data_IF_938879690663
#
_entry.id   IF_938879690663
#
_cell.length_a   1.000
_cell.length_b   1.000
_cell.length_c   1.000
_cell.angle_alpha   90.00
_cell.angle_beta   90.00
_cell.angle_gamma   90.00
#
_symmetry.space_group_name_H-M   'P 1'
#
loop_
_entity.id
_entity.type
_entity.pdbx_description
1 polymer ?
#
# COMPACT_ATOMS: atom_id res chain seq x y z
N UNK A 1 12.17 56.49 -35.43
CA UNK A 1 12.74 55.52 -34.49
C UNK A 1 12.55 54.12 -35.04
N UNK A 2 13.60 53.24 -34.89
CA UNK A 2 13.63 52.04 -35.20
C UNK A 2 12.77 51.12 -35.55
N UNK A 3 12.54 50.50 -36.93
CA UNK A 3 13.03 49.42 -37.85
C UNK A 3 12.93 48.16 -38.16
N UNK A 4 11.47 48.52 -39.40
CA UNK A 4 11.13 47.27 -39.80
C UNK A 4 11.89 46.95 -41.29
N UNK A 5 12.44 45.61 -41.13
CA UNK A 5 12.68 44.56 -42.11
C UNK A 5 14.13 44.75 -42.27
N UNK A 6 14.51 43.52 -42.33
CA UNK A 6 15.66 42.27 -42.88
C UNK A 6 15.83 41.01 -42.51
N UNK A 7 15.17 40.36 -42.74
CA UNK A 7 15.59 38.73 -42.85
C UNK A 7 15.12 37.90 -43.85
N UNK A 8 15.51 37.65 -45.47
CA UNK A 8 16.32 37.07 -45.70
C UNK A 8 16.37 35.77 -45.89
N UNK A 9 15.23 35.16 -47.01
CA UNK A 9 15.71 33.96 -47.69
C UNK A 9 16.35 32.92 -46.97
N UNK A 10 15.24 31.55 -46.13
CA UNK A 10 15.87 30.60 -46.27
C UNK A 10 14.61 29.36 -46.93
N UNK A 11 14.17 29.66 -47.91
CA UNK A 11 13.00 29.42 -48.24
C UNK A 11 13.50 28.16 -49.44
N UNK A 12 13.62 26.94 -49.16
CA UNK A 12 13.96 25.46 -49.86
C UNK A 12 13.96 24.45 -49.02
N UNK A 13 12.94 23.50 -49.77
CA UNK A 13 12.65 21.99 -49.52
C UNK A 13 11.72 21.23 -48.62
N UNK A 14 11.11 21.06 -48.37
CA UNK A 14 10.47 19.69 -47.78
C UNK A 14 8.88 20.11 -46.48
N UNK A 15 8.22 20.59 -47.53
CA UNK A 15 6.69 20.39 -47.10
C UNK A 15 6.02 18.87 -47.98
N UNK A 16 6.54 17.89 -46.99
CA UNK A 16 5.33 16.54 -47.36
C UNK A 16 4.69 15.49 -45.93
N UNK A 17 3.71 16.46 -45.35
CA UNK A 17 3.04 15.39 -44.79
C UNK A 17 2.08 16.31 -43.65
N UNK A 18 0.67 16.10 -43.31
CA UNK A 18 -0.13 16.64 -42.90
C UNK A 18 -0.67 15.64 -41.69
N UNK A 19 -0.36 16.13 -40.83
CA UNK A 19 -1.12 15.63 -39.59
C UNK A 19 -0.06 16.23 -37.92
N UNK A 20 0.10 17.21 -38.14
CA UNK A 20 0.37 18.02 -36.76
C UNK A 20 -0.76 18.90 -36.56
N UNK A 21 -1.66 18.55 -36.24
CA UNK A 21 -3.25 19.19 -36.03
C UNK A 21 -3.51 18.49 -34.76
N UNK A 22 -3.64 18.68 -33.74
CA UNK A 22 -4.12 18.56 -32.68
C UNK A 22 -3.09 18.19 -31.40
N UNK A 23 -2.85 19.15 -30.23
CA UNK A 23 -3.03 19.13 -28.73
C UNK A 23 -2.11 20.09 -27.84
N UNK A 24 -2.94 21.31 -28.68
CA UNK A 24 -2.57 22.48 -27.72
C UNK A 24 -3.81 22.37 -26.44
N UNK A 25 -3.00 22.40 -24.86
CA UNK A 25 -3.84 22.38 -24.02
C UNK A 25 -4.81 21.23 -23.55
N UNK A 26 -3.72 20.70 -22.61
CA UNK A 26 -4.34 20.07 -21.33
C UNK A 26 -3.02 20.02 -20.08
N UNK A 27 -3.49 20.28 -18.69
CA UNK A 27 -2.48 20.83 -17.67
C UNK A 27 -1.90 19.11 -17.57
N UNK A 28 -0.52 19.77 -17.21
CA UNK A 28 0.20 19.04 -16.25
C UNK A 28 -0.17 17.74 -15.34
N UNK A 29 -1.39 17.17 -15.26
CA UNK A 29 -1.22 16.32 -14.24
C UNK A 29 0.04 15.63 -14.29
N UNK A 30 0.72 15.74 -13.28
CA UNK A 30 1.69 14.06 -12.98
C UNK A 30 1.46 12.92 -12.68
N UNK A 31 1.48 12.27 -13.82
CA UNK A 31 1.01 10.92 -13.77
C UNK A 31 1.96 10.08 -12.67
N UNK A 32 1.40 10.09 -11.61
CA UNK A 32 2.70 9.28 -10.78
C UNK A 32 2.11 7.57 -10.99
N UNK A 33 3.31 7.30 -11.88
CA UNK A 33 3.57 5.74 -12.73
C UNK A 33 3.29 4.86 -11.95
N UNK A 34 2.64 4.25 -10.93
CA UNK A 34 2.04 3.47 -10.14
C UNK A 34 2.32 2.02 -10.80
N UNK A 35 2.42 2.14 -12.34
CA UNK A 35 2.60 0.65 -12.57
C UNK A 35 4.17 0.69 -13.52
N UNK A 36 4.89 -0.03 -12.74
CA UNK A 36 6.16 -0.58 -13.46
C UNK A 36 6.10 -1.52 -13.72
N UNK A 37 6.10 -1.47 -15.42
CA UNK A 37 6.42 -2.67 -16.43
C UNK A 37 7.65 -2.80 -16.41
N UNK A 38 8.46 -4.37 -15.46
CA UNK A 38 9.59 -4.76 -15.89
C UNK A 38 10.61 -4.40 -17.32
N UNK A 39 11.33 -3.68 -17.27
CA UNK A 39 12.26 -3.86 -18.16
C UNK A 39 12.81 -5.49 -18.67
N UNK A 40 12.80 -5.77 -19.50
CA UNK A 40 13.26 -6.95 -20.44
C UNK A 40 14.73 -7.84 -19.78
N UNK A 41 15.09 -7.08 -18.92
CA UNK A 41 16.63 -7.66 -18.07
C UNK A 41 16.24 -9.08 -17.11
N UNK A 42 15.66 -8.62 -16.33
CA UNK A 42 15.00 -9.41 -15.64
C UNK A 42 14.02 -10.59 -15.70
N UNK A 43 13.81 -11.05 -17.05
CA UNK A 43 12.68 -11.79 -17.59
C UNK A 43 13.36 -13.02 -18.10
N UNK A 44 13.45 -14.61 -17.71
CA UNK A 44 13.98 -15.75 -18.43
C UNK A 44 12.40 -16.43 -19.38
N UNK A 45 12.38 -16.61 -20.25
CA UNK A 45 11.34 -17.49 -20.91
C UNK A 45 11.94 -18.64 -20.33
N UNK A 46 11.29 -19.95 -20.48
CA UNK A 46 12.06 -21.36 -20.41
C UNK A 46 10.79 -22.02 -21.05
N UNK A 47 11.16 -22.12 -22.46
CA UNK A 47 10.50 -23.28 -23.29
C UNK A 47 10.76 -25.18 -23.15
N UNK A 48 11.54 -25.34 -21.89
CA UNK A 48 12.07 -26.27 -21.87
C UNK A 48 11.12 -27.06 -20.48
N UNK A 49 10.08 -26.47 -20.44
CA UNK A 49 9.15 -27.21 -19.10
C UNK A 49 8.07 -27.94 -19.81
N UNK A 50 7.22 -27.01 -20.86
CA UNK A 50 5.90 -27.27 -21.08
C UNK A 50 6.22 -25.85 -22.46
N UNK A 51 5.73 -27.09 -23.31
CA UNK A 51 5.49 -26.66 -24.76
C UNK A 51 3.87 -25.78 -25.02
N UNK A 52 2.62 -26.04 -24.10
CA UNK A 52 1.45 -25.20 -24.30
C UNK A 52 1.27 -24.00 -23.23
N UNK A 53 2.41 -23.87 -22.02
CA UNK A 53 2.69 -23.00 -21.27
C UNK A 53 3.99 -22.48 -20.98
N UNK A 54 3.93 -21.55 -21.93
CA UNK A 54 5.30 -20.50 -22.05
C UNK A 54 5.77 -20.44 -20.42
N UNK A 55 6.74 -20.55 -19.72
CA UNK A 55 7.07 -19.99 -17.83
C UNK A 55 7.92 -19.19 -18.19
N UNK A 56 7.65 -18.17 -17.41
CA UNK A 56 8.35 -17.18 -17.15
C UNK A 56 8.89 -16.66 -15.58
N UNK A 57 9.91 -16.91 -15.77
CA UNK A 57 11.00 -16.54 -14.43
C UNK A 57 11.09 -15.09 -14.28
N UNK A 58 10.74 -14.88 -13.10
CA UNK A 58 11.70 -13.58 -12.41
C UNK A 58 12.33 -13.85 -11.28
N UNK A 59 12.98 -12.64 -10.80
CA UNK A 59 13.78 -12.46 -9.57
C UNK A 59 13.80 -11.31 -8.99
N UNK A 60 13.52 -11.43 -7.48
CA UNK A 60 12.87 -10.76 -6.67
C UNK A 60 13.59 -11.20 -5.24
N UNK A 61 14.08 -10.05 -4.47
CA UNK A 61 14.72 -10.89 -3.32
C UNK A 61 13.33 -11.13 -2.06
N UNK A 62 12.19 -11.01 -2.45
CA UNK A 62 11.24 -10.95 -1.62
C UNK A 62 9.78 -11.07 -2.54
N UNK A 63 8.93 -12.22 -2.34
CA UNK A 63 7.49 -12.25 -2.67
C UNK A 63 6.76 -12.50 -1.62
N UNK A 64 5.52 -11.38 -1.33
CA UNK A 64 4.66 -11.59 -1.15
C UNK A 64 3.53 -12.01 -1.69
N UNK A 65 2.38 -12.84 -1.36
CA UNK A 65 1.40 -13.39 -1.65
C UNK A 65 0.31 -13.10 -1.00
N UNK A 66 -0.66 -12.27 -2.03
CA UNK A 66 -1.38 -11.62 -1.24
C UNK A 66 -1.58 -10.00 -0.90
N UNK A 67 -2.36 -9.40 -1.21
CA UNK A 67 -2.71 -7.47 -1.40
C UNK A 67 -3.91 -7.23 -0.34
N UNK A 68 -3.86 -8.21 0.44
CA UNK A 68 -4.80 -7.57 2.14
C UNK A 68 -3.82 -6.74 2.77
N UNK A 69 -4.78 -6.44 4.02
CA UNK A 69 -3.90 -5.24 5.15
C UNK A 69 -2.33 -6.36 5.36
N UNK A 70 -2.70 -7.32 5.61
CA UNK A 70 -1.12 -8.12 6.16
C UNK A 70 0.00 -8.22 5.29
N UNK A 71 -0.54 -8.00 3.89
CA UNK A 71 0.48 -8.76 2.64
C UNK A 71 1.08 -7.23 2.16
N UNK A 72 -0.14 -5.87 2.26
CA UNK A 72 0.27 -4.52 1.74
C UNK A 72 1.48 -3.84 3.09
N UNK A 73 0.98 -4.38 4.12
CA UNK A 73 1.31 -3.86 5.64
C UNK A 73 3.13 -4.60 5.31
N UNK A 74 3.16 -5.63 5.02
CA UNK A 74 4.75 -6.36 4.56
C UNK A 74 5.38 -6.13 3.76
N UNK A 75 4.53 -5.79 2.56
CA UNK A 75 5.61 -5.16 1.36
C UNK A 75 5.84 -4.02 1.29
N UNK A 76 5.15 -2.84 2.03
CA UNK A 76 5.49 -1.64 2.65
C UNK A 76 6.67 -1.37 3.70
N UNK A 77 6.77 -2.45 4.36
CA UNK A 77 7.80 -2.64 5.29
C UNK A 77 8.92 -3.14 4.98
N UNK A 78 9.00 -4.34 3.83
CA UNK A 78 10.41 -4.48 2.84
C UNK A 78 10.99 -3.71 1.70
N UNK A 79 9.93 -2.58 1.25
CA UNK A 79 10.39 -1.67 0.82
C UNK A 79 11.01 -0.65 1.23
N UNK A 80 10.17 -0.14 2.24
CA UNK A 80 11.17 0.67 3.36
C UNK A 80 12.70 0.01 3.66
N UNK A 81 13.13 -0.89 3.98
CA UNK A 81 13.96 -1.40 4.28
C UNK A 81 14.95 -1.32 2.70
N UNK A 82 14.43 -1.25 1.73
CA UNK A 82 15.57 -1.13 0.25
C UNK A 82 15.59 -2.79 -0.25
N UNK A 83 14.29 -3.67 0.09
CA UNK A 83 14.22 -4.86 -0.49
C UNK A 83 13.60 -5.11 -1.88
N UNK A 84 13.64 -5.34 -2.90
CA UNK A 84 12.87 -5.87 -4.39
C UNK A 84 12.19 -6.44 -4.09
N UNK A 85 10.85 -6.37 -3.26
CA UNK A 85 9.53 -7.11 -3.35
C UNK A 85 8.49 -6.93 -4.53
N UNK A 86 8.41 -8.37 -4.62
CA UNK A 86 6.89 -8.32 -5.67
C UNK A 86 5.67 -9.07 -4.82
N UNK A 87 4.77 -8.08 -4.50
CA UNK A 87 3.32 -8.57 -4.38
C UNK A 87 1.99 -9.17 -5.43
N UNK A 88 1.88 -10.56 -4.82
CA UNK A 88 1.25 -11.10 -6.02
C UNK A 88 -0.42 -11.26 -5.19
N UNK A 89 -1.40 -10.87 -6.45
CA UNK A 89 -2.56 -10.90 -5.54
C UNK A 89 -3.57 -11.39 -6.86
N UNK A 90 -4.45 -12.22 -6.31
CA UNK A 90 -5.42 -12.69 -7.49
C UNK A 90 -6.41 -11.36 -8.06
N UNK A 91 -6.71 -10.94 -6.86
CA UNK A 91 -7.80 -9.67 -6.37
C UNK A 91 -7.41 -8.29 -6.72
N UNK A 92 -8.01 -7.45 -7.55
CA UNK A 92 -7.57 -5.78 -7.26
C UNK A 92 -7.11 -5.80 -5.61
N UNK A 93 -5.89 -5.08 -5.19
CA UNK A 93 -5.85 -5.07 -3.35
C UNK A 93 -7.29 -4.69 -2.71
N UNK A 94 -7.84 -3.22 -3.23
CA UNK A 94 -9.37 -2.73 -2.38
C UNK A 94 -10.22 -3.91 -2.31
N UNK A 95 -10.45 -4.69 -3.30
CA UNK A 95 -10.70 -5.92 -3.33
C UNK A 95 -10.87 -7.41 -1.99
N UNK A 96 -9.62 -7.10 -1.41
CA UNK A 96 -9.39 -8.28 -0.30
C UNK A 96 -10.91 -7.76 0.87
N UNK A 97 -10.45 -9.22 1.18
CA UNK A 97 -11.81 -9.61 2.88
C UNK A 97 -11.43 -8.26 3.63
N UNK A 98 -9.95 -7.94 3.71
CA UNK A 98 -9.58 -6.76 4.61
C UNK A 98 -10.52 -5.86 4.64
N UNK A 99 -11.34 -5.29 3.67
CA UNK A 99 -12.37 -4.67 3.19
C UNK A 99 -13.20 -4.03 3.83
N UNK A 100 -13.99 -5.80 4.37
CA UNK A 100 -15.33 -6.17 4.75
C UNK A 100 -15.11 -5.73 6.16
N UNK A 101 -14.20 -5.92 7.07
CA UNK A 101 -14.06 -5.52 8.40
C UNK A 101 -15.02 -4.72 9.35
N UNK A 102 -15.68 -4.57 10.04
CA UNK A 102 -16.47 -3.05 10.71
C UNK A 102 -16.07 -2.93 12.21
N UNK A 103 -15.85 -4.18 12.61
CA UNK A 103 -15.63 -3.61 14.21
C UNK A 103 -14.39 -2.14 14.31
N UNK A 104 -13.27 -3.04 13.99
CA UNK A 104 -12.38 -1.87 14.15
C UNK A 104 -11.35 -2.96 14.57
N UNK A 105 -10.20 -2.29 14.81
CA UNK A 105 -8.55 -2.72 15.75
C UNK A 105 -8.39 -2.65 17.10
N UNK A 106 -8.19 -3.79 17.91
CA UNK A 106 -7.65 -3.39 19.42
C UNK A 106 -6.41 -3.32 19.62
N UNK A 107 -6.19 -2.02 20.25
CA UNK A 107 -5.22 -1.49 20.89
C UNK A 107 -5.64 -0.47 21.98
N UNK A 108 -4.76 -1.11 23.26
CA UNK A 108 -4.80 -0.35 24.70
C UNK A 108 -3.93 1.16 24.49
N UNK A 109 -4.62 1.96 24.03
CA UNK A 109 -4.33 3.81 23.98
C UNK A 109 -4.57 4.32 25.23
N UNK A 110 -5.61 3.66 25.68
CA UNK A 110 -6.04 4.89 27.57
C UNK A 110 -6.66 5.88 26.92
N UNK A 111 -7.25 5.96 25.64
CA UNK A 111 -8.07 7.33 25.29
C UNK A 111 -9.89 7.19 26.05
N UNK A 112 -10.13 5.85 26.22
CA UNK A 112 -11.51 6.72 26.78
C UNK A 112 -11.70 6.37 28.39
N UNK A 113 -10.64 5.35 28.67
CA UNK A 113 -10.28 5.14 30.14
C UNK A 113 -8.84 4.67 30.44
N UNK A 114 -8.43 4.50 31.41
CA UNK A 114 -7.08 3.84 31.66
C UNK A 114 -6.99 2.22 31.17
N UNK A 115 -6.10 2.23 30.51
CA UNK A 115 -6.34 0.69 29.62
C UNK A 115 -4.72 0.66 29.56
N UNK A 116 -4.14 -0.75 29.86
CA UNK A 116 -2.84 -1.53 29.81
C UNK A 116 -2.81 -3.14 29.09
N UNK A 117 -1.83 -2.35 28.66
CA UNK A 117 -1.45 -3.88 27.51
C UNK A 117 -1.47 -5.09 28.30
N UNK A 118 -1.08 -5.40 29.52
CA UNK A 118 -1.35 -6.67 29.81
C UNK A 118 -2.48 -7.29 30.46
N UNK A 119 -3.79 -6.04 30.40
CA UNK A 119 -4.88 -6.76 30.33
C UNK A 119 -5.42 -6.76 29.23
N UNK A 120 -5.23 -6.36 28.14
CA UNK A 120 -5.39 -6.96 26.74
C UNK A 120 -4.52 -8.38 26.37
N UNK A 121 -3.97 -8.80 26.69
CA UNK A 121 -3.00 -9.78 26.71
C UNK A 121 -3.87 -10.87 27.72
N UNK A 122 -4.03 -11.04 28.71
CA UNK A 122 -4.70 -11.76 29.49
C UNK A 122 -6.36 -12.00 29.14
N UNK A 123 -6.85 -10.82 28.03
CA UNK A 123 -8.04 -11.00 28.17
C UNK A 123 -8.30 -12.00 25.97
N UNK A 124 -7.01 -11.61 25.47
CA UNK A 124 -6.71 -13.11 24.30
C UNK A 124 -6.14 -14.12 24.96
N UNK A 125 -5.32 -14.25 25.93
CA UNK A 125 -5.21 -15.57 26.69
C UNK A 125 -6.37 -16.33 27.02
N UNK A 126 -6.87 -15.56 27.47
CA UNK A 126 -8.50 -16.58 27.87
C UNK A 126 -9.67 -16.27 26.83
N UNK A 127 -9.65 -15.62 26.06
CA UNK A 127 -10.51 -15.69 25.09
C UNK A 127 -10.05 -17.21 23.78
N UNK A 128 -8.54 -17.32 23.71
CA UNK A 128 -7.87 -18.18 23.04
C UNK A 128 -8.34 -19.26 23.92
N UNK A 129 -8.96 -19.80 24.63
CA UNK A 129 -9.23 -20.68 25.59
C UNK A 129 -7.61 -21.37 26.13
N UNK A 130 -6.76 -20.42 26.17
CA UNK A 130 -5.33 -21.13 26.52
C UNK A 130 -4.65 -21.51 25.74
N UNK A 131 -5.28 -21.73 24.39
CA UNK A 131 -4.59 -22.64 23.68
C UNK A 131 -3.96 -21.81 22.42
N UNK A 132 -3.77 -20.31 22.42
CA UNK A 132 -2.72 -19.34 22.16
C UNK A 132 -1.82 -19.41 22.43
N UNK A 133 -0.47 -19.42 21.84
CA UNK A 133 0.77 -19.04 22.11
C UNK A 133 1.15 -18.03 22.62
N UNK A 134 1.61 -17.47 23.85
CA UNK A 134 1.27 -16.79 24.73
C UNK A 134 2.28 -15.59 24.68
N UNK A 135 4.00 -16.32 24.01
CA UNK A 135 4.96 -15.43 23.42
C UNK A 135 4.22 -14.41 22.13
N UNK A 136 3.53 -15.16 21.89
CA UNK A 136 3.09 -14.07 20.26
C UNK A 136 2.32 -13.35 20.58
N UNK A 137 0.95 -13.77 21.76
CA UNK A 137 -0.21 -12.66 22.14
C UNK A 137 0.47 -11.58 22.67
N UNK A 138 1.93 -11.99 23.85
CA UNK A 138 2.33 -10.96 24.02
C UNK A 138 3.15 -9.70 23.41
N UNK A 139 3.66 -10.14 22.30
CA UNK A 139 3.97 -9.48 20.94
C UNK A 139 2.91 -8.55 20.58
N UNK A 140 1.85 -9.50 20.09
CA UNK A 140 0.99 -8.61 19.58
C UNK A 140 0.56 -7.65 20.12
N UNK A 141 0.02 -7.88 22.05
CA UNK A 141 -0.76 -6.78 22.62
C UNK A 141 0.04 -5.46 22.97
N UNK A 142 1.06 -5.92 23.26
CA UNK A 142 2.30 -4.66 23.58
C UNK A 142 2.58 -4.01 22.01
N UNK A 143 2.81 -4.33 21.38
CA UNK A 143 3.03 -3.88 20.31
C UNK A 143 1.57 -3.18 19.11
N UNK A 144 0.71 -3.73 19.65
CA UNK A 144 -0.77 -2.73 18.97
C UNK A 144 -0.91 -1.00 19.09
N UNK A 145 -0.98 -0.53 20.54
CA UNK A 145 -0.77 0.57 20.11
C UNK A 145 0.51 1.67 19.28
N UNK A 146 1.27 1.00 19.22
CA UNK A 146 2.20 1.67 18.05
C UNK A 146 2.00 1.53 16.59
N UNK A 147 1.36 0.36 16.53
CA UNK A 147 1.22 0.27 15.07
C UNK A 147 -0.24 0.71 14.67
N UNK A 148 -1.69 1.07 15.48
CA UNK A 148 -2.44 1.80 15.18
C UNK A 148 -2.24 3.30 15.43
N UNK A 149 -1.06 3.83 16.20
CA UNK A 149 -0.72 5.36 15.90
C UNK A 149 -0.22 5.55 14.58
N UNK A 150 1.32 4.23 13.99
CA UNK A 150 1.59 4.18 12.80
C UNK A 150 0.66 4.37 11.58
N UNK A 151 -0.91 3.52 11.20
CA UNK A 151 -2.17 3.64 10.72
C UNK A 151 -2.51 4.61 10.14
N UNK A 152 -3.01 5.61 12.02
CA UNK A 152 -3.10 6.79 12.34
C UNK A 152 -2.52 8.39 11.46
N UNK A 153 -1.44 7.90 11.78
CA UNK A 153 -0.17 9.26 10.75
C UNK A 153 -0.25 8.77 9.29
N UNK A 154 -0.42 7.75 9.02
CA UNK A 154 -0.45 7.37 7.52
C UNK A 154 -1.97 7.68 6.86
N UNK A 155 -2.79 8.45 7.65
CA UNK A 155 -3.59 8.91 7.25
C UNK A 155 -5.32 8.21 7.26
N UNK A 156 -5.19 7.11 7.81
CA UNK A 156 -6.57 6.22 8.61
C UNK A 156 -7.59 7.23 9.34
N UNK A 157 -8.64 7.07 8.41
CA UNK A 157 -9.30 8.22 8.85
C UNK A 157 -10.07 7.23 9.91
N UNK A 158 -9.78 7.56 11.45
CA UNK A 158 -9.92 7.17 12.34
C UNK A 158 -11.41 7.87 12.80
N UNK A 159 -12.13 7.38 13.56
CA UNK A 159 -13.43 8.69 14.69
C UNK A 159 -12.32 8.84 15.65
N UNK A 160 -12.99 9.95 15.86
CA UNK A 160 -12.30 11.24 16.78
C UNK A 160 -13.40 11.20 18.47
N UNK A 161 -12.95 11.45 19.52
CA UNK A 161 -13.56 11.49 20.78
C UNK A 161 -13.94 12.69 20.46
N UNK A 162 -14.87 13.12 21.49
CA UNK A 162 -15.09 14.69 21.64
C UNK A 162 -14.26 15.74 21.94
N UNK A 163 -13.20 15.40 22.27
CA UNK A 163 -11.74 16.44 22.37
C UNK A 163 -11.39 16.45 21.38
N UNK A 164 -11.73 15.32 20.24
CA UNK A 164 -10.88 15.97 18.43
C UNK A 164 -9.29 15.35 18.55
N UNK A 165 -8.88 15.12 19.63
CA UNK A 165 -7.33 14.61 19.78
C UNK A 165 -6.89 12.91 19.94
N UNK A 166 -7.64 12.79 20.44
CA UNK A 166 -7.51 10.87 20.87
C UNK A 166 -8.52 9.82 19.77
N UNK A 167 -7.95 8.80 19.19
CA UNK A 167 -8.20 7.72 18.19
C UNK A 167 -9.67 7.37 19.14
N UNK A 168 -10.87 7.18 18.53
CA UNK A 168 -11.46 6.42 19.13
C UNK A 168 -11.85 5.06 17.94
N UNK A 169 -10.87 3.67 18.50
CA UNK A 169 -11.42 2.43 18.30
C UNK A 169 -12.44 1.65 18.70
N UNK A 170 -13.26 2.00 17.95
CA UNK A 170 -14.32 1.21 18.59
C UNK A 170 -13.40 -0.30 18.64
N UNK A 171 -13.85 -1.15 19.61
CA UNK A 171 -14.08 -2.21 20.24
C UNK A 171 -13.44 -2.60 21.71
N UNK A 172 -14.87 -2.29 22.11
CA UNK A 172 -15.03 -2.48 23.70
C UNK A 172 -14.32 -3.67 23.81
N UNK A 173 -12.98 -4.22 23.78
CA UNK A 173 -12.88 -5.30 24.70
C UNK A 173 -13.02 -5.36 25.86
N UNK A 174 -13.53 -5.26 26.65
CA UNK A 174 -13.82 -5.27 27.97
C UNK A 174 -15.19 -5.75 28.44
N UNK A 175 -16.48 -5.82 27.41
CA UNK A 175 -17.92 -5.67 27.90
C UNK A 175 -18.51 -6.51 27.06
N UNK A 176 -18.09 -6.76 25.99
CA UNK A 176 -18.76 -7.80 24.78
C UNK A 176 -18.17 -9.27 24.69
N UNK A 177 -17.99 -9.65 25.36
CA UNK A 177 -17.11 -11.58 25.30
C UNK A 177 -17.69 -11.83 26.57
#
# INVERSE_FOLDING_TARGET
MSGMLKLSSALTKGLANPSALNKVGLPAITQRLLHYTPSSSFTKVTDGISTNYPVVDHTYDAVVVGAGGAGLRAAYGLVEEGFKTAVITKLFPTRSHTVAAQGGINAALGNMEEDQWQWHMYDTVKGSDWLGDQDAIHYMTREAPKAVIELENCGMPFSRTSEGKSIKCYINSCHQF
#
